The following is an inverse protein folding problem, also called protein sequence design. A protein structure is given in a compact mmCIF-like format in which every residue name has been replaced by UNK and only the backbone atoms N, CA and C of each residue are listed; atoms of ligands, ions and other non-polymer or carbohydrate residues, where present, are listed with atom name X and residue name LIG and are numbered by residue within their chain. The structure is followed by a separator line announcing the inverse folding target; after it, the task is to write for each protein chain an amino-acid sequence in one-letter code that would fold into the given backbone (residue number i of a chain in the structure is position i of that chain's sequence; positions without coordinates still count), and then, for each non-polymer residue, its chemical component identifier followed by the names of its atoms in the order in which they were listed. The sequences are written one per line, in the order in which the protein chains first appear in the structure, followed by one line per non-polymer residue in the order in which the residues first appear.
data_IF_735024785933
#
_entry.id   IF_735024785933
#
_cell.length_a   1.000
_cell.length_b   1.000
_cell.length_c   1.000
_cell.angle_alpha   90.00
_cell.angle_beta   90.00
_cell.angle_gamma   90.00
#
_symmetry.space_group_name_H-M   'P 1'
#
loop_
_entity.id
_entity.type
_entity.pdbx_description
1 polymer ?
#
# COMPACT_ATOMS: atom_id res chain seq x y z
N UNK A 1 24.41 -5.81 -5.91
CA UNK A 1 24.06 -5.09 -4.81
C UNK A 1 22.77 -3.92 -5.06
N UNK A 2 22.32 -3.73 -6.25
CA UNK A 2 21.18 -2.76 -6.36
C UNK A 2 19.42 -3.59 -6.04
N UNK A 3 19.92 -4.89 -6.93
CA UNK A 3 18.97 -5.56 -6.71
C UNK A 3 18.20 -5.94 -5.28
N UNK A 4 19.40 -6.30 -4.46
CA UNK A 4 19.15 -7.05 -3.32
C UNK A 4 18.77 -5.87 -2.38
N UNK A 5 19.25 -5.14 -2.66
CA UNK A 5 17.98 -3.79 -1.40
C UNK A 5 17.09 -3.50 -1.97
N UNK A 6 16.68 -3.65 -3.11
CA UNK A 6 15.23 -3.56 -3.75
C UNK A 6 14.25 -4.35 -3.27
N UNK A 7 14.60 -5.74 -3.12
CA UNK A 7 13.88 -6.59 -2.58
C UNK A 7 13.63 -6.48 -1.30
N UNK A 8 14.80 -6.35 -0.50
CA UNK A 8 14.97 -6.14 0.97
C UNK A 8 13.19 -4.91 0.76
N UNK A 9 13.38 -4.01 0.53
CA UNK A 9 12.62 -2.60 0.24
C UNK A 9 11.26 -3.19 -0.32
N UNK A 10 10.89 -3.91 -0.99
CA UNK A 10 9.60 -4.80 -1.62
C UNK A 10 8.93 -5.40 -0.56
N UNK A 11 9.93 -6.56 -0.33
CA UNK A 11 9.52 -7.19 0.57
C UNK A 11 9.16 -6.12 2.42
N UNK A 12 9.55 -5.38 2.44
CA UNK A 12 9.14 -4.71 3.29
C UNK A 12 8.04 -4.04 3.35
N UNK A 13 7.98 -3.71 1.99
CA UNK A 13 6.45 -2.45 1.92
C UNK A 13 5.34 -3.93 1.87
N UNK A 14 5.47 -4.67 1.20
CA UNK A 14 4.53 -6.34 1.22
C UNK A 14 4.29 -6.12 2.49
N UNK A 15 5.37 -6.32 3.64
CA UNK A 15 5.10 -6.97 4.86
C UNK A 15 3.71 -6.11 5.60
N UNK A 16 4.69 -4.37 5.43
CA UNK A 16 3.74 -3.31 5.67
C UNK A 16 2.13 -3.39 5.51
N UNK A 17 1.95 -3.69 4.00
CA UNK A 17 0.39 -3.99 3.72
C UNK A 17 -0.22 -4.59 4.15
N UNK A 18 0.38 -6.46 4.28
CA UNK A 18 -0.50 -6.90 4.98
C UNK A 18 -0.83 -6.85 6.52
N UNK A 19 0.43 -6.20 6.93
CA UNK A 19 0.47 -5.63 8.47
C UNK A 19 -0.97 -4.74 8.92
N UNK A 20 -0.89 -4.19 8.02
CA UNK A 20 -2.17 -3.27 7.53
C UNK A 20 -3.47 -3.29 7.86
N UNK A 21 -3.35 -4.95 6.56
CA UNK A 21 -4.67 -5.23 6.07
C UNK A 21 -5.59 -6.23 7.87
N UNK A 22 -4.24 -6.71 7.82
CA UNK A 22 -4.47 -7.25 9.45
C UNK A 22 -4.85 -6.63 10.66
N UNK A 23 -4.27 -5.80 11.16
CA UNK A 23 -4.39 -4.54 11.92
C UNK A 23 -5.15 -3.67 11.48
N UNK A 24 -6.49 -2.61 11.71
CA UNK A 24 -6.66 -1.51 11.52
C UNK A 24 -6.78 -0.33 12.83
N UNK A 25 -5.34 0.54 12.02
CA UNK A 25 -4.32 1.19 12.97
C UNK A 25 -2.88 1.23 13.10
N UNK A 26 -2.46 -0.17 12.37
CA UNK A 26 -1.16 -0.08 12.32
C UNK A 26 -0.32 0.97 11.93
N UNK A 27 1.01 1.29 12.49
CA UNK A 27 1.22 2.46 11.61
C UNK A 27 3.16 1.77 11.72
N UNK A 28 3.27 2.06 10.34
CA UNK A 28 4.83 1.41 9.57
C UNK A 28 5.87 2.50 10.16
N UNK A 29 7.17 2.07 9.77
CA UNK A 29 8.26 3.06 10.30
C UNK A 29 8.51 3.70 9.34
N UNK A 30 7.92 3.77 8.15
CA UNK A 30 7.93 4.42 6.75
C UNK A 30 6.90 5.31 6.84
N UNK A 31 6.08 5.63 7.68
CA UNK A 31 5.23 6.61 8.24
C UNK A 31 5.68 8.02 8.46
N UNK A 32 6.95 8.61 7.79
CA UNK A 32 7.30 10.11 8.14
C UNK A 32 6.16 11.17 8.50
N UNK A 33 5.31 11.03 8.00
CA UNK A 33 4.36 12.55 8.32
C UNK A 33 2.82 11.99 7.47
N UNK A 34 1.91 12.97 7.92
CA UNK A 34 0.58 12.66 7.39
C UNK A 34 0.31 12.68 6.01
N UNK A 35 1.58 13.79 5.88
CA UNK A 35 1.22 13.58 4.51
C UNK A 35 1.78 13.02 3.54
N UNK A 36 3.00 11.71 4.28
CA UNK A 36 3.90 10.85 3.66
C UNK A 36 3.93 9.81 4.59
N UNK A 37 2.49 8.80 4.37
CA UNK A 37 2.37 7.58 5.03
C UNK A 37 2.59 6.97 4.25
N UNK A 38 3.79 5.91 4.03
CA UNK A 38 3.50 4.67 3.20
C UNK A 38 2.10 3.48 3.93
N UNK A 39 1.60 3.33 4.98
CA UNK A 39 0.97 2.59 5.14
C UNK A 39 -0.74 3.08 4.27
N UNK A 40 -0.41 4.51 4.16
CA UNK A 40 -2.07 4.68 3.78
C UNK A 40 -2.18 4.19 2.35
N UNK A 41 -1.11 4.43 1.74
CA UNK A 41 -0.93 4.62 0.23
C UNK A 41 -0.80 2.85 -0.17
N UNK A 42 -0.13 2.01 0.34
CA UNK A 42 0.01 0.26 0.30
C UNK A 42 -1.01 0.06 0.96
N UNK A 43 -2.40 0.72 1.30
CA UNK A 43 -3.76 0.17 1.89
C UNK A 43 -4.47 0.30 0.90
N UNK A 44 -4.34 1.54 -0.14
CA UNK A 44 -5.22 1.52 -1.47
C UNK A 44 -5.98 0.96 -2.56
N UNK A 45 -6.87 0.96 -2.95
CA UNK A 45 -7.18 0.75 -4.37
C UNK A 45 -6.22 0.81 -5.34
N UNK A 46 -5.36 1.60 -5.75
CA UNK A 46 -3.71 1.32 -6.31
C UNK A 46 -2.96 0.41 -5.97
N UNK A 47 -2.91 -0.19 -4.79
CA UNK A 47 -1.01 -0.80 -4.22
C UNK A 47 -1.70 -2.06 -5.09
N UNK A 48 -2.94 -2.76 -5.30
CA UNK A 48 -2.90 -3.95 -6.09
C UNK A 48 -3.74 -3.40 -7.42
N UNK A 49 -2.43 -4.53 -8.46
CA UNK A 49 -2.57 -4.78 -9.99
C UNK A 49 -2.81 -3.30 -10.54
N UNK A 50 -1.71 -2.40 -9.79
CA UNK A 50 -1.48 -0.57 -10.53
C UNK A 50 -2.77 -0.23 -10.68
N UNK A 51 -4.09 -0.70 -9.85
CA UNK A 51 -5.36 0.41 -10.13
C UNK A 51 -5.94 -0.10 -11.43
N UNK A 52 -5.51 -1.19 -12.75
CA UNK A 52 -5.96 -1.44 -14.09
C UNK A 52 -6.63 -2.60 -13.66
N UNK A 53 -6.44 -3.97 -12.87
CA UNK A 53 -6.59 -5.30 -12.73
C UNK A 53 -8.46 -5.11 -12.05
N UNK A 54 -9.08 -5.81 -12.79
CA UNK A 54 -9.96 -6.35 -11.94
C UNK A 54 -9.95 -6.73 -10.55
N UNK A 55 -10.63 -7.13 -9.54
CA UNK A 55 -11.19 -7.60 -8.64
C UNK A 55 -10.67 -8.71 -8.39
N UNK A 56 -11.75 -9.56 -9.62
CA UNK A 56 -12.19 -10.77 -9.75
C UNK A 56 -11.12 -11.89 -10.41
N UNK A 57 -9.76 -11.31 -10.75
CA UNK A 57 -8.88 -11.72 -11.32
C UNK A 57 -7.63 -12.33 -10.26
N UNK A 58 -7.51 -13.75 -10.76
CA UNK A 58 -5.91 -14.10 -9.93
C UNK A 58 -4.94 -13.11 -9.98
N UNK A 59 -5.05 -12.58 -10.20
CA UNK A 59 -3.84 -10.89 -10.35
C UNK A 59 -4.08 -9.82 -9.46
N UNK A 60 -4.95 -9.83 -8.90
CA UNK A 60 -5.21 -8.79 -7.60
C UNK A 60 -4.04 -9.16 -6.81
N UNK A 61 -3.11 -8.74 -7.02
CA UNK A 61 -1.28 -9.17 -5.99
C UNK A 61 -1.18 -7.65 -5.57
N UNK A 62 -0.41 -7.50 -4.73
CA UNK A 62 0.11 -6.55 -3.98
C UNK A 62 1.70 -6.10 -5.33
N UNK A 63 1.67 -4.64 -5.49
CA UNK A 63 2.18 -4.27 -6.63
C UNK A 63 3.73 -4.47 -5.87
N UNK A 64 3.89 -4.66 -4.62
CA UNK A 64 5.30 -4.79 -4.23
C UNK A 64 5.75 -6.23 -4.70
N UNK A 65 4.56 -7.07 -4.78
CA UNK A 65 5.22 -8.53 -5.43
C UNK A 65 5.78 -8.90 -6.56
N UNK A 66 5.06 -7.92 -7.54
CA UNK A 66 5.59 -7.49 -8.91
C UNK A 66 7.12 -6.80 -8.47
N UNK A 67 7.63 -5.78 -7.85
CA UNK A 67 8.92 -5.84 -7.42
C UNK A 67 9.61 -6.53 -7.05
N UNK A 68 9.56 -7.09 -6.30
CA UNK A 68 10.04 -8.33 -5.83
C UNK A 68 10.72 -9.45 -7.14
N UNK A 69 9.52 -9.97 -7.66
CA UNK A 69 9.62 -11.12 -9.34
C UNK A 69 10.60 -9.84 -9.98
N UNK A 70 10.26 -8.73 -10.59
CA UNK A 70 11.21 -7.95 -11.04
C UNK A 70 12.71 -8.18 -10.65
N UNK A 71 12.99 -7.67 -9.21
CA UNK A 71 14.47 -7.89 -9.03
C UNK A 71 14.72 -9.45 -8.95
N UNK A 72 14.13 -10.60 -8.63
CA UNK A 72 14.79 -11.43 -8.81
C UNK A 72 14.97 -12.13 -10.21
N UNK A 73 14.06 -11.75 -10.97
CA UNK A 73 14.65 -11.75 -12.48
C UNK A 73 15.65 -11.37 -13.17
N UNK A 74 15.73 -10.04 -12.73
CA UNK A 74 16.74 -8.68 -13.39
C UNK A 74 18.61 -9.66 -12.61
N UNK A 75 17.97 -10.19 -11.07
CA UNK A 75 19.88 -11.32 -10.78
C UNK A 75 19.69 -12.49 -11.40
N UNK A 76 18.52 -12.64 -11.77
CA UNK A 76 18.86 -14.23 -12.71
C UNK A 76 19.16 -13.54 -14.04
N UNK A 77 18.67 -12.74 -14.82
CA UNK A 77 19.30 -12.51 -16.18
C UNK A 77 20.82 -11.85 -16.03
N UNK A 78 21.35 -11.57 -14.92
CA UNK A 78 22.43 -10.63 -15.07
C UNK A 78 23.62 -11.92 -14.84
N UNK A 79 23.50 -13.10 -14.61
CA UNK A 79 24.16 -14.34 -14.72
C UNK A 79 24.47 -15.07 -16.82
N UNK A 80 23.78 -14.15 -17.69
CA UNK A 80 23.80 -14.39 -18.72
C UNK A 80 24.37 -13.22 -19.90
N UNK A 81 25.50 -13.80 -20.53
CA UNK A 81 25.79 -12.19 -21.28
C UNK A 81 25.53 -12.63 -22.42
N UNK A 82 24.41 -12.91 -23.03
CA UNK A 82 23.89 -12.77 -23.94
C UNK A 82 23.48 -11.17 -24.85
N UNK A 83 23.80 -11.02 -25.77
CA UNK A 83 23.48 -9.51 -26.05
C UNK A 83 21.80 -9.44 -26.39
N UNK A 84 21.26 -10.44 -26.65
CA UNK A 84 19.78 -10.62 -26.36
C UNK A 84 19.04 -10.20 -24.95
N UNK A 85 19.93 -10.78 -23.88
CA UNK A 85 19.81 -10.96 -22.29
C UNK A 85 19.52 -9.86 -22.12
N UNK A 86 20.95 -8.87 -22.21
CA UNK A 86 21.61 -7.60 -22.16
C UNK A 86 20.35 -6.50 -22.48
N UNK A 87 19.67 -6.65 -24.34
CA UNK A 87 18.58 -5.83 -24.45
C UNK A 87 17.75 -6.19 -23.92
N UNK A 88 16.75 -7.45 -23.48
CA UNK A 88 15.51 -7.19 -22.67
C UNK A 88 15.83 -7.04 -21.45
N UNK A 89 16.77 -7.16 -20.59
CA UNK A 89 16.93 -6.38 -19.41
C UNK A 89 16.62 -4.90 -19.55
N UNK A 90 17.83 -4.19 -20.69
CA UNK A 90 17.60 -2.89 -20.62
C UNK A 90 15.81 -2.75 -21.23
N UNK A 91 15.28 -3.50 -21.69
CA UNK A 91 13.22 -2.74 -21.73
C UNK A 91 13.07 -2.84 -20.36
N UNK A 92 13.21 -4.31 -19.74
CA UNK A 92 13.01 -4.29 -18.46
C UNK A 92 12.66 -3.30 -17.65
N UNK A 93 13.97 -2.94 -17.28
CA UNK A 93 14.86 -1.26 -16.72
C UNK A 93 13.77 -0.02 -17.03
N UNK A 94 14.05 0.01 -18.54
CA UNK A 94 13.25 1.19 -18.81
C UNK A 94 11.32 1.12 -18.28
N UNK A 95 10.90 0.34 -17.86
CA UNK A 95 9.60 -0.19 -17.95
C UNK A 95 9.47 0.23 -16.24
N UNK A 96 10.56 -0.78 -16.19
CA UNK A 96 10.31 -0.13 -13.99
C UNK A 96 10.49 1.17 -13.91
N UNK A 97 11.59 2.23 -14.41
CA UNK A 97 11.64 3.65 -14.37
C UNK A 97 10.18 4.06 -14.48
N UNK A 98 9.22 3.44 -15.99
CA UNK A 98 7.77 4.27 -16.16
C UNK A 98 7.47 4.01 -15.22
N UNK A 99 7.20 2.65 -14.86
CA UNK A 99 6.34 2.21 -13.62
C UNK A 99 6.44 3.02 -12.12
N UNK A 100 7.52 3.32 -11.84
CA UNK A 100 7.86 4.20 -10.72
C UNK A 100 7.30 5.94 -11.05
N UNK A 101 7.33 5.98 -11.96
CA UNK A 101 7.31 7.48 -12.21
C UNK A 101 5.38 7.56 -12.71
N UNK A 102 4.82 6.38 -12.61
CA UNK A 102 3.34 6.18 -12.73
C UNK A 102 2.89 6.40 -11.14
N UNK A 103 3.48 5.34 -10.14
CA UNK A 103 3.32 5.43 -9.20
C UNK A 103 3.76 6.56 -8.44
N UNK A 104 4.75 7.31 -8.38
CA UNK A 104 5.14 8.57 -8.51
C UNK A 104 3.84 9.73 -8.53
N UNK A 105 3.61 9.82 -9.33
CA UNK A 105 2.34 10.64 -10.33
C UNK A 105 0.86 10.00 -9.25
N UNK A 106 0.84 8.78 -9.44
CA UNK A 106 -0.68 8.66 -8.79
C UNK A 106 -0.30 9.00 -6.89
N UNK A 107 0.92 9.11 -6.20
CA UNK A 107 1.17 9.63 -5.27
C UNK A 107 1.41 11.23 -4.82
N UNK A 108 1.41 11.57 -5.89
CA UNK A 108 1.10 13.28 -5.83
C UNK A 108 -0.15 13.60 -6.09
N UNK A 109 0.02 13.33 -7.13
CA UNK A 109 -1.59 14.06 -7.88
C UNK A 109 -2.81 13.10 -7.17
N UNK A 110 -3.19 11.84 -7.37
CA UNK A 110 -3.99 11.27 -6.51
C UNK A 110 -4.91 10.91 -5.04
N UNK A 111 -3.44 10.65 -4.86
CA UNK A 111 -3.37 10.43 -2.99
C UNK A 111 -3.72 11.70 -2.27
N UNK A 112 -2.47 12.53 -2.71
CA UNK A 112 -2.19 14.10 -2.13
C UNK A 112 -4.03 14.69 -2.35
N UNK A 113 -4.53 14.30 -2.88
CA UNK A 113 -6.05 14.99 -3.00
C UNK A 113 -6.75 14.33 -1.91
N UNK A 114 -6.67 13.21 -1.85
CA UNK A 114 -7.38 12.38 -1.14
C UNK A 114 -6.55 12.83 0.68
N UNK A 115 -5.52 13.14 0.71
CA UNK A 115 -4.30 13.71 2.30
C UNK A 115 -5.17 15.08 2.73
N UNK A 116 -4.88 15.84 1.21
CA UNK A 116 -5.68 17.16 1.97
C UNK A 116 -7.34 17.09 2.52
N UNK A 117 -8.45 16.50 2.22
CA UNK A 117 -9.14 16.25 3.01
C UNK A 117 -9.71 15.55 4.11
N UNK A 118 -7.61 14.53 4.56
CA UNK A 118 -8.48 14.39 6.18
C UNK A 118 -8.05 15.07 7.09
N UNK A 119 -8.88 15.95 7.90
CA UNK A 119 -8.58 16.93 8.66
C UNK A 119 -8.96 15.77 9.47
N UNK A 120 -7.75 15.27 10.75
CA UNK A 120 -7.79 14.97 12.17
C UNK A 120 -9.26 13.98 12.61
N UNK A 121 -10.02 13.33 11.61
CA UNK A 121 -11.52 12.82 11.46
C UNK A 121 -11.31 11.13 12.33
N UNK A 122 -10.39 10.51 12.64
CA UNK A 122 -10.40 9.07 13.58
C UNK A 122 -10.23 8.93 15.13
N UNK A 123 -9.48 10.14 15.39
CA UNK A 123 -9.19 10.29 16.83
C UNK A 123 -10.70 10.85 17.41
N UNK A 124 -11.86 11.69 17.29
CA UNK A 124 -12.77 12.49 18.04
C UNK A 124 -13.61 10.98 17.18
N UNK A 125 -13.88 10.62 16.36
CA UNK A 125 -14.98 9.18 15.73
C UNK A 125 -14.98 8.20 16.76
N UNK A 126 -13.13 7.62 17.04
CA UNK A 126 -13.32 6.50 18.42
C UNK A 126 -13.62 6.85 19.94
N UNK A 127 -13.30 7.90 19.59
CA UNK A 127 -13.75 8.73 21.56
C UNK A 127 -15.25 8.94 21.43
N UNK A 128 -15.68 9.34 20.53
CA UNK A 128 -17.41 9.28 20.65
C UNK A 128 -18.11 7.95 20.02
N UNK A 129 -17.70 7.02 19.65
CA UNK A 129 -17.93 5.72 20.11
C UNK A 129 -17.94 5.30 20.69
N UNK A 130 -17.21 5.61 21.75
CA UNK A 130 -16.57 4.66 23.13
C UNK A 130 -16.96 5.18 23.61
N UNK A 131 -17.47 6.56 23.78
CA UNK A 131 -18.69 7.15 24.92
C UNK A 131 -20.22 6.73 24.61
N UNK A 132 -20.26 6.44 23.17
CA UNK A 132 -21.91 6.16 22.75
C UNK A 132 -21.68 4.56 23.12
N UNK A 133 -21.16 3.64 23.58
CA UNK A 133 -20.65 2.39 23.65
C UNK A 133 -20.99 2.08 25.29
N UNK A 134 -20.13 2.67 25.95
CA UNK A 134 -20.44 3.38 27.59
C UNK A 134 -21.66 4.17 28.08
N UNK A 135 -22.19 4.67 27.35
CA UNK A 135 -23.79 4.76 27.66
C UNK A 135 -24.84 3.66 27.37
N UNK A 136 -24.25 3.56 26.07
CA UNK A 136 -25.57 1.99 25.99
C UNK A 136 -25.25 1.03 26.84
N UNK A 137 -24.06 0.92 27.68
CA UNK A 137 -24.19 0.29 28.92
C UNK A 137 -24.34 0.23 30.52
N UNK A 138 -24.89 1.79 30.52
CA UNK A 138 -25.36 1.92 31.48
C UNK A 138 -27.06 2.42 31.42
N UNK A 139 -27.82 2.26 31.80
CA UNK A 139 -29.52 2.16 31.77
C UNK A 139 -30.20 2.07 30.42
N UNK A 140 -31.14 0.63 30.49
CA UNK A 140 -32.66 0.83 30.27
C UNK A 140 -33.10 1.46 31.04
N UNK A 141 -33.75 2.73 30.43
CA UNK A 141 -35.08 3.34 31.03
C UNK A 141 -36.11 2.13 31.40
N UNK A 142 -36.68 1.64 32.41
CA UNK A 142 -37.84 1.24 32.45
C UNK A 142 -38.71 2.16 32.23
N UNK A 143 -40.11 1.65 31.73
CA UNK A 143 -41.43 1.98 31.10
C UNK A 143 -41.94 2.84 29.93
N UNK A 144 -42.58 2.10 28.80
CA UNK A 144 -43.72 1.13 28.80
C UNK A 144 -44.12 1.22 27.85
N UNK A 145 -45.05 0.10 27.89
CA UNK A 145 -46.06 -0.68 26.33
C UNK A 145 -47.37 0.56 27.04
N UNK A 146 -47.76 1.10 25.74
CA UNK A 146 -49.20 0.90 25.51
C UNK A 146 -49.31 2.13 24.29
#
# INVERSE_FOLDING_TARGET
MTSIVGILVSTYALYVEMAAEARPGYKALCDLSEHASCTRVLTSEFSKGFGFVPEDSSFEVPNCIYGIVFYCIVIFLSTYDHAAVVRLQQFLCLAAVASCVYLAYLLLFVLSQKSKCQPEFPKIAKEHAGRLLLIRRGDKPPYSRK
#
